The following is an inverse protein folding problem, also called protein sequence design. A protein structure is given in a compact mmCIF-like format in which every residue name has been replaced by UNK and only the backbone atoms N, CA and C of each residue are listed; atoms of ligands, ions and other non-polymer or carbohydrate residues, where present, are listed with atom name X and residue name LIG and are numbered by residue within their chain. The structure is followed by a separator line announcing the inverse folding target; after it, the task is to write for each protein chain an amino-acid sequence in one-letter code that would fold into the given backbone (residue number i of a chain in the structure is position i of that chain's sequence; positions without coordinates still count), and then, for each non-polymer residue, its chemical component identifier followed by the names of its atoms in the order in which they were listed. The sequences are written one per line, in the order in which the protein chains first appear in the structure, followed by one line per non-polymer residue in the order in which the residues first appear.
data_IF_642736610572
#
_entry.id   IF_642736610572
#
_cell.length_a   1.000
_cell.length_b   1.000
_cell.length_c   1.000
_cell.angle_alpha   90.00
_cell.angle_beta   90.00
_cell.angle_gamma   90.00
#
_symmetry.space_group_name_H-M   'P 1'
#
loop_
_entity.id
_entity.type
_entity.pdbx_description
1 polymer ?
#
# COMPACT_ATOMS: atom_id res chain seq x y z
N UNK A 1 -23.56 -4.61 -17.26
CA UNK A 1 -23.88 -3.96 -16.24
C UNK A 1 -23.44 -2.96 -15.18
N UNK A 2 -24.04 -1.90 -14.55
CA UNK A 2 -23.18 -1.25 -13.33
C UNK A 2 -22.99 -1.98 -12.06
N UNK A 3 -21.67 -2.38 -11.49
CA UNK A 3 -21.76 -2.64 -10.26
C UNK A 3 -21.67 -1.94 -9.34
N UNK A 4 -22.52 -2.43 -8.10
CA UNK A 4 -22.87 -1.23 -6.69
C UNK A 4 -22.40 -2.13 -5.87
N UNK A 5 -21.03 -1.87 -4.88
CA UNK A 5 -20.92 -1.49 -3.91
C UNK A 5 -21.70 -1.69 -2.80
N UNK A 6 -22.31 -3.21 -2.09
CA UNK A 6 -23.18 -3.15 -0.96
C UNK A 6 -22.63 -3.15 0.29
N UNK A 7 -21.35 -3.51 0.58
CA UNK A 7 -20.71 -3.31 2.14
C UNK A 7 -19.26 -3.45 1.98
N UNK A 8 -19.09 -1.96 2.80
CA UNK A 8 -16.77 -2.16 3.13
C UNK A 8 -17.08 -2.91 4.54
N UNK A 9 -15.86 -3.45 4.55
CA UNK A 9 -15.18 -4.09 5.57
C UNK A 9 -14.94 -2.85 6.56
N UNK A 10 -14.67 -2.47 7.81
CA UNK A 10 -14.40 -1.83 8.79
C UNK A 10 -12.93 -1.94 8.83
N UNK A 11 -12.53 -3.22 8.88
CA UNK A 11 -11.31 -4.05 9.19
C UNK A 11 -10.60 -4.08 8.05
N UNK A 12 -9.75 -3.23 7.37
CA UNK A 12 -8.65 -3.00 6.43
C UNK A 12 -7.71 -4.43 6.74
N UNK A 13 -7.14 -5.18 5.89
CA UNK A 13 -6.39 -6.83 5.85
C UNK A 13 -4.81 -5.36 5.15
N UNK A 14 -4.10 -5.53 6.09
CA UNK A 14 -2.92 -5.07 6.11
C UNK A 14 -2.03 -5.36 4.94
N UNK A 15 -1.77 -4.96 3.80
CA UNK A 15 -0.52 -5.32 2.72
C UNK A 15 0.82 -5.26 2.73
N UNK A 16 1.32 -6.41 3.16
CA UNK A 16 2.88 -6.19 3.73
C UNK A 16 4.00 -6.83 2.60
N UNK A 17 5.11 -6.42 2.75
CA UNK A 17 6.23 -6.99 1.81
C UNK A 17 7.31 -8.15 2.47
N UNK A 18 6.41 -9.21 2.19
CA UNK A 18 7.65 -10.68 2.63
C UNK A 18 8.86 -10.76 2.67
N UNK A 19 9.68 -10.85 3.49
CA UNK A 19 11.28 -10.84 3.61
C UNK A 19 11.59 -12.41 4.40
N UNK A 20 12.65 -12.29 3.75
CA UNK A 20 13.41 -13.41 4.51
C UNK A 20 13.98 -13.02 5.98
N UNK A 21 13.85 -13.80 6.87
CA UNK A 21 14.29 -13.50 8.30
C UNK A 21 15.83 -13.17 8.47
N UNK A 22 16.30 -12.64 9.16
CA UNK A 22 17.70 -11.94 9.36
C UNK A 22 17.98 -10.80 8.66
N UNK A 23 17.34 -9.90 7.86
CA UNK A 23 17.45 -9.28 6.95
C UNK A 23 17.25 -7.63 7.30
N UNK A 24 18.36 -7.24 8.59
CA UNK A 24 17.46 -6.05 9.25
C UNK A 24 17.49 -4.90 8.39
N UNK A 25 18.70 -5.05 7.75
CA UNK A 25 19.16 -3.47 6.96
C UNK A 25 18.23 -3.32 5.81
N UNK A 26 17.68 -4.81 5.25
CA UNK A 26 16.88 -4.56 4.24
C UNK A 26 15.69 -4.59 3.99
N UNK A 27 15.09 -4.69 5.69
CA UNK A 27 13.62 -4.25 6.27
C UNK A 27 13.62 -2.74 6.25
N UNK A 28 14.56 -2.17 7.12
CA UNK A 28 14.54 -0.75 7.44
C UNK A 28 14.69 0.02 6.19
N UNK A 29 15.54 -0.52 4.65
CA UNK A 29 15.89 -0.06 3.38
C UNK A 29 14.17 0.40 3.16
N UNK A 30 13.43 -0.65 2.64
CA UNK A 30 12.52 -0.95 2.45
C UNK A 30 11.43 -0.24 3.16
N UNK A 31 11.24 -0.52 4.57
CA UNK A 31 10.30 0.91 5.38
C UNK A 31 10.98 2.01 4.31
N UNK A 32 11.49 2.15 4.75
CA UNK A 32 11.87 3.99 3.81
C UNK A 32 11.65 4.15 3.33
N UNK A 33 11.89 3.31 1.86
CA UNK A 33 11.50 3.69 0.65
C UNK A 33 10.04 4.14 0.59
N UNK A 34 9.37 2.60 1.47
CA UNK A 34 7.78 3.27 1.67
C UNK A 34 7.45 4.37 1.87
N UNK A 35 7.75 4.80 3.36
CA UNK A 35 7.49 6.10 3.92
C UNK A 35 7.91 7.04 2.77
N UNK A 36 9.37 7.27 2.15
CA UNK A 36 9.68 8.47 0.83
C UNK A 36 8.35 8.45 -0.14
N UNK A 37 8.37 7.45 -0.70
CA UNK A 37 6.78 7.16 -1.83
C UNK A 37 5.70 7.62 -1.37
N UNK A 38 5.44 7.20 0.00
CA UNK A 38 4.14 7.65 0.54
C UNK A 38 3.71 9.31 0.62
N UNK A 39 5.11 9.80 1.33
CA UNK A 39 5.26 11.40 1.43
C UNK A 39 5.79 12.27 0.30
N UNK A 40 6.04 11.74 -0.55
CA UNK A 40 6.16 12.19 -2.09
C UNK A 40 4.81 11.73 -2.75
N UNK A 41 3.87 11.13 -2.46
CA UNK A 41 2.82 10.99 -2.90
C UNK A 41 2.89 9.86 -4.31
N UNK A 42 4.12 9.51 -4.33
CA UNK A 42 4.06 8.83 -5.91
C UNK A 42 3.28 6.81 -5.34
N UNK A 43 2.78 7.34 -4.02
CA UNK A 43 2.39 5.63 -3.64
C UNK A 43 0.56 6.18 -4.01
N UNK A 44 0.27 7.31 -4.20
CA UNK A 44 -0.99 7.94 -4.30
C UNK A 44 -1.29 7.96 -5.93
N UNK A 45 -0.29 8.08 -6.57
CA UNK A 45 -0.34 8.04 -8.23
C UNK A 45 -0.32 6.83 -8.62
N UNK A 46 0.62 5.54 -8.20
CA UNK A 46 0.38 4.41 -8.03
C UNK A 46 -1.08 3.57 -7.93
N UNK A 47 -1.23 4.12 -6.80
CA UNK A 47 -2.90 3.25 -6.45
C UNK A 47 -3.89 3.63 -6.84
N UNK A 48 -4.10 5.27 -7.80
CA UNK A 48 -5.01 6.15 -8.55
C UNK A 48 -4.84 5.13 -9.83
N UNK A 49 -3.52 4.97 -10.48
CA UNK A 49 -3.31 4.54 -11.78
C UNK A 49 -3.99 2.91 -11.48
N UNK A 50 -3.72 2.32 -10.72
CA UNK A 50 -4.12 0.80 -10.92
C UNK A 50 -5.12 0.59 -10.14
N UNK A 51 -5.69 0.94 -8.98
CA UNK A 51 -7.08 1.10 -8.33
C UNK A 51 -8.07 1.82 -8.62
N UNK A 52 -7.83 3.43 -9.18
CA UNK A 52 -8.90 4.46 -9.30
C UNK A 52 -8.76 5.23 -8.16
N UNK A 53 -8.39 4.68 -6.76
CA UNK A 53 -8.66 5.58 -5.64
C UNK A 53 -7.20 5.26 -5.02
N UNK A 54 -7.06 6.34 -3.66
CA UNK A 54 -6.03 6.06 -2.89
C UNK A 54 -6.35 5.18 -1.47
N UNK A 55 -5.15 3.90 -2.46
CA UNK A 55 -5.38 2.79 -1.31
C UNK A 55 -3.72 2.62 -0.31
N UNK A 56 -3.17 4.09 0.03
CA UNK A 56 -2.31 3.95 1.23
C UNK A 56 -2.81 4.30 2.45
N UNK A 57 -3.99 4.22 2.41
CA UNK A 57 -4.92 3.73 4.25
C UNK A 57 -4.55 2.75 5.01
#
# INVERSE_FOLDING_TARGET
APVKVVATADEADFSGVILAKGKPELLAAINEALAAIKADGTYAEISQKYFGEDVSQ
#
